data_IF_141982736560
#
_entry.id   IF_141982736560
#
_cell.length_a   1.000
_cell.length_b   1.000
_cell.length_c   1.000
_cell.angle_alpha   90.00
_cell.angle_beta   90.00
_cell.angle_gamma   90.00
#
_symmetry.space_group_name_H-M   'P 1'
#
loop_
_entity.id
_entity.type
_entity.pdbx_description
1 polymer ?
#
# COMPACT_ATOMS: atom_id res chain seq x y z
N UNK A 1 7.66 14.57 -6.43
CA UNK A 1 6.41 14.96 -6.28
C UNK A 1 5.53 13.84 -5.75
N UNK A 2 4.27 13.80 -4.71
CA UNK A 2 3.61 12.87 -4.67
C UNK A 2 1.99 12.85 -4.91
N UNK A 3 1.52 11.95 -5.33
CA UNK A 3 0.02 11.65 -5.77
C UNK A 3 -0.64 11.19 -4.98
N UNK A 4 -2.19 11.71 -5.11
CA UNK A 4 -3.01 11.49 -3.76
C UNK A 4 -3.84 10.26 -4.05
N UNK A 5 -3.60 8.92 -3.19
CA UNK A 5 -4.74 8.23 -3.29
C UNK A 5 -5.95 8.29 -2.57
N UNK A 6 -6.57 8.11 -3.61
CA UNK A 6 -8.07 8.35 -3.58
C UNK A 6 -8.82 7.20 -2.68
N UNK A 7 -9.99 7.30 -1.49
CA UNK A 7 -10.64 6.32 -1.20
C UNK A 7 -9.62 5.54 0.24
N UNK A 8 -8.56 6.58 0.49
CA UNK A 8 -7.56 5.96 1.38
C UNK A 8 -8.79 6.21 3.01
N UNK A 9 -9.52 6.84 3.11
CA UNK A 9 -9.96 7.54 4.47
C UNK A 9 -11.60 6.49 4.34
N UNK A 10 -12.08 5.92 3.37
CA UNK A 10 -12.97 4.82 3.42
C UNK A 10 -12.51 3.59 3.58
N UNK A 11 -11.35 3.68 3.66
CA UNK A 11 -10.82 1.76 3.64
C UNK A 11 -10.33 1.95 4.69
N UNK A 12 -9.85 2.75 5.88
CA UNK A 12 -9.85 3.23 7.38
C UNK A 12 -10.87 2.82 7.28
N UNK A 13 -11.33 3.73 7.10
CA UNK A 13 -13.24 3.14 8.27
C UNK A 13 -13.75 2.01 7.93
N UNK A 14 -13.54 1.05 6.96
CA UNK A 14 -13.49 -0.24 6.64
C UNK A 14 -13.05 -1.43 7.48
N UNK A 15 -11.93 -1.02 7.77
CA UNK A 15 -10.99 -1.75 8.55
C UNK A 15 -10.85 -1.05 10.36
N UNK A 16 -11.13 -0.04 10.76
CA UNK A 16 -12.02 0.34 11.88
C UNK A 16 -13.05 -0.63 12.56
N UNK A 17 -14.01 -0.58 11.97
CA UNK A 17 -15.30 -1.05 11.98
C UNK A 17 -15.10 -2.23 12.17
N UNK A 18 -14.02 -2.65 11.53
CA UNK A 18 -14.24 -4.84 11.46
C UNK A 18 -12.91 -4.73 12.87
N UNK A 19 -12.14 -3.88 13.43
CA UNK A 19 -10.93 -4.48 14.53
C UNK A 19 -10.24 -4.71 13.70
N UNK A 20 -9.62 -4.29 12.70
CA UNK A 20 -8.85 -4.50 12.22
C UNK A 20 -7.34 -3.81 11.77
N UNK A 21 -6.30 -4.52 12.77
CA UNK A 21 -5.33 -3.63 12.78
C UNK A 21 -4.55 -2.98 11.61
N UNK A 22 -4.25 -1.33 11.61
CA UNK A 22 -3.96 -1.16 10.19
C UNK A 22 -3.16 0.60 10.66
N UNK A 23 -1.75 0.75 9.43
CA UNK A 23 -1.53 1.81 10.18
C UNK A 23 -1.28 2.44 8.33
N UNK A 24 -1.81 3.97 8.44
CA UNK A 24 -1.73 4.75 7.10
C UNK A 24 -1.02 5.86 7.01
N UNK A 25 -0.71 5.66 6.04
CA UNK A 25 0.35 6.88 5.75
C UNK A 25 1.14 7.16 4.23
N UNK A 26 2.35 8.03 4.05
CA UNK A 26 2.71 8.15 2.46
C UNK A 26 3.66 6.68 2.36
N UNK A 27 3.67 6.49 0.86
CA UNK A 27 4.33 5.34 0.33
C UNK A 27 5.11 5.93 -0.61
N UNK A 28 5.96 5.03 -1.05
CA UNK A 28 7.27 5.66 -2.26
C UNK A 28 7.35 4.36 -2.90
N UNK A 29 6.75 4.91 -4.19
CA UNK A 29 6.52 3.94 -5.67
C UNK A 29 8.03 3.91 -6.26
N UNK A 30 8.72 2.67 -6.32
CA UNK A 30 9.86 3.15 -7.55
C UNK A 30 9.48 1.72 -8.57
N UNK A 31 10.69 2.07 -9.42
CA UNK A 31 10.46 0.99 -10.69
C UNK A 31 11.33 0.08 -10.61
N UNK A 32 11.79 0.06 -9.28
CA UNK A 32 13.20 -1.13 -9.13
C UNK A 32 14.08 -1.02 -8.01
N UNK A 33 14.23 -1.94 -7.59
CA UNK A 33 15.16 -2.46 -6.04
C UNK A 33 16.06 -1.88 -6.10
N UNK A 34 16.67 -2.03 -6.98
CA UNK A 34 18.11 -1.63 -7.54
C UNK A 34 18.35 -0.09 -7.53
N UNK A 35 17.38 0.94 -7.52
CA UNK A 35 17.23 2.03 -6.92
C UNK A 35 17.02 2.62 -5.43
N UNK A 36 16.85 1.37 -4.86
CA UNK A 36 16.96 2.05 -3.18
C UNK A 36 17.92 1.84 -3.09
N UNK A 37 18.89 3.18 -3.13
CA UNK A 37 20.49 3.59 -2.10
C UNK A 37 19.47 3.81 -0.68
N UNK A 38 20.64 3.77 0.28
CA UNK A 38 20.46 4.57 1.57
C UNK A 38 20.04 6.06 1.56
N UNK A 39 20.70 6.56 0.70
CA UNK A 39 20.54 8.20 0.87
C UNK A 39 19.15 7.95 0.22
N UNK A 40 18.79 7.66 -0.47
CA UNK A 40 17.08 7.39 -1.42
C UNK A 40 16.41 7.22 -0.53
N UNK A 41 16.51 5.67 0.18
CA UNK A 41 15.33 5.15 1.40
C UNK A 41 15.82 6.34 2.49
N UNK A 42 16.68 6.98 3.28
CA UNK A 42 16.66 8.08 4.20
C UNK A 42 15.78 9.24 3.42
N UNK A 43 15.64 10.17 2.17
CA UNK A 43 15.34 10.93 1.74
C UNK A 43 14.14 10.56 2.10
N UNK A 44 13.35 9.78 1.59
CA UNK A 44 11.97 9.32 1.62
C UNK A 44 11.21 8.90 3.28
N UNK A 45 12.28 8.50 3.53
CA UNK A 45 12.09 8.28 5.52
C UNK A 45 11.81 10.29 5.93
N UNK A 46 12.41 10.91 5.60
CA UNK A 46 12.20 12.02 6.15
C UNK A 46 10.84 12.93 5.43
N UNK A 47 10.49 12.73 4.65
CA UNK A 47 9.58 13.02 3.94
C UNK A 47 8.12 12.37 4.28
N UNK A 48 8.83 11.42 5.51
CA UNK A 48 7.22 11.05 6.03
C UNK A 48 6.82 9.57 5.22
N UNK A 49 7.59 9.06 4.62
CA UNK A 49 7.04 7.91 3.95
C UNK A 49 7.45 6.11 4.73
N UNK A 50 6.32 5.56 4.92
CA UNK A 50 6.45 4.48 5.84
C UNK A 50 6.60 2.91 4.89
N UNK A 51 6.20 3.37 3.92
CA UNK A 51 7.22 1.96 2.96
C UNK A 51 7.25 2.01 1.54
N UNK A 52 7.57 1.45 0.89
CA UNK A 52 7.64 1.07 -0.28
C UNK A 52 7.37 0.14 -1.13
N UNK A 53 6.94 0.56 -2.47
CA UNK A 53 6.23 -0.22 -3.26
C UNK A 53 6.63 -0.25 -4.86
N UNK A 54 5.93 -1.22 -5.74
CA UNK A 54 6.45 -1.05 -7.11
C UNK A 54 5.17 -0.29 -8.13
N UNK A 55 3.92 -0.38 -7.84
CA UNK A 55 2.86 0.01 -8.82
C UNK A 55 1.82 0.79 -8.41
N UNK A 56 1.81 1.30 -7.14
CA UNK A 56 0.73 1.80 -6.78
C UNK A 56 0.09 3.38 -7.77
N UNK A 57 1.47 4.21 -7.67
CA UNK A 57 1.36 5.29 -8.26
C UNK A 57 0.77 5.17 -9.66
N UNK A 58 1.46 4.06 -10.52
CA UNK A 58 0.90 3.89 -11.77
C UNK A 58 -0.67 3.41 -12.20
N UNK A 59 -1.28 2.35 -11.05
CA UNK A 59 -2.31 1.73 -10.89
C UNK A 59 -3.34 3.30 -10.52
N UNK A 60 -2.97 4.04 -9.56
CA UNK A 60 -4.04 5.34 -9.10
C UNK A 60 -3.79 6.40 -10.75
N UNK A 61 -2.83 6.67 -11.06
CA UNK A 61 -3.15 7.24 -12.79
C UNK A 61 -3.73 6.51 -13.66
N UNK A 62 -3.94 5.10 -13.50
CA UNK A 62 -4.45 4.46 -14.72
C UNK A 62 -6.01 4.54 -14.15
N UNK A 63 -6.69 4.34 -13.49
CA UNK A 63 -7.46 4.68 -12.47
C UNK A 63 -8.13 5.79 -13.04
N UNK A 64 -7.62 6.68 -12.41
CA UNK A 64 -7.88 8.58 -12.71
C UNK A 64 -8.07 8.51 -14.04
N UNK A 65 -7.49 8.12 -15.13
CA UNK A 65 -7.63 8.22 -16.20
C UNK A 65 -8.81 7.30 -17.04
N UNK A 66 -9.50 6.34 -16.55
CA UNK A 66 -10.36 5.83 -16.61
C UNK A 66 -11.67 6.26 -16.11
N UNK A 67 -11.60 6.66 -14.93
CA UNK A 67 -12.44 6.57 -13.79
C UNK A 67 -12.82 5.76 -12.90
N UNK A 68 -12.25 4.80 -12.76
CA UNK A 68 -12.03 3.38 -11.32
C UNK A 68 -11.94 4.23 -10.19
N UNK A 69 -12.17 3.49 -9.43
CA UNK A 69 -12.25 3.70 -8.09
C UNK A 69 -11.13 2.43 -7.86
N UNK A 70 -9.95 2.66 -7.13
CA UNK A 70 -9.23 1.91 -6.77
C UNK A 70 -9.10 2.03 -4.77
N UNK A 71 -8.87 0.88 -4.50
CA UNK A 71 -9.07 0.54 -2.72
C UNK A 71 -7.60 -0.28 -2.65
N UNK A 72 -6.89 0.45 -2.07
CA UNK A 72 -5.27 -0.22 -1.93
C UNK A 72 -4.78 -0.30 -0.31
N UNK A 73 -3.89 -1.82 -0.47
CA UNK A 73 -3.96 -2.23 1.12
C UNK A 73 -2.58 -2.90 0.77
N UNK A 74 -1.43 -2.45 1.77
CA UNK A 74 -0.33 -3.54 1.50
C UNK A 74 -0.62 -4.25 2.99
N UNK A 75 0.26 -5.29 2.42
CA UNK A 75 0.73 -6.35 3.76
C UNK A 75 2.60 -6.12 3.37
N UNK A 76 3.57 -6.05 4.73
CA UNK A 76 4.58 -6.12 5.15
C UNK A 76 5.08 -7.03 4.57
N UNK A 77 6.27 -6.82 3.67
CA UNK A 77 7.23 -7.99 2.69
C UNK A 77 7.92 -7.68 3.84
N UNK A 78 9.86 -7.06 2.63
CA UNK A 78 11.09 -6.88 3.63
C UNK A 78 10.79 -5.58 4.23
N UNK A 79 11.58 -5.58 4.83
CA UNK A 79 11.71 -4.34 5.99
C UNK A 79 13.62 -3.89 5.85
N UNK A 80 13.64 -2.11 5.20
CA UNK A 80 14.31 -1.92 5.19
C UNK A 80 15.29 -1.26 6.15
N UNK A 81 16.19 -1.64 6.57
CA UNK A 81 17.24 -0.93 7.56
C UNK A 81 18.45 -0.63 7.54
N UNK A 82 18.84 0.41 7.73
CA UNK A 82 20.34 1.21 7.51
C UNK A 82 20.67 0.58 5.78
N UNK A 83 19.75 0.39 5.03
CA UNK A 83 20.38 0.56 3.53
C UNK A 83 20.11 -1.44 3.68
N UNK A 84 20.22 -2.34 4.36
CA UNK A 84 19.80 -3.43 4.21
C UNK A 84 18.70 -4.11 4.08
N UNK A 85 18.14 -5.45 3.36
CA UNK A 85 16.87 -5.53 3.63
C UNK A 85 16.90 -7.30 4.64
N UNK A 86 15.76 -7.17 5.21
CA UNK A 86 15.28 -7.98 5.84
C UNK A 86 13.97 -9.16 5.35
N UNK A 87 14.18 -10.03 4.36
CA UNK A 87 13.33 -10.83 4.05
C UNK A 87 12.66 -11.78 4.63
N UNK A 88 12.89 -12.00 5.94
CA UNK A 88 11.91 -12.76 6.96
C UNK A 88 10.34 -12.53 6.78
N UNK A 89 10.36 -10.95 6.20
CA UNK A 89 9.05 -10.68 6.66
C UNK A 89 8.48 -10.77 5.40
N UNK A 90 9.04 -11.36 4.09
CA UNK A 90 8.46 -11.47 2.60
C UNK A 90 8.04 -12.86 2.68
N UNK A 91 8.64 -13.58 3.22
CA UNK A 91 8.28 -15.31 3.59
C UNK A 91 7.29 -15.10 4.49
N UNK A 92 7.14 -14.48 5.34
CA UNK A 92 5.90 -14.74 6.79
C UNK A 92 5.02 -13.56 5.98
N UNK A 93 5.01 -12.60 5.15
CA UNK A 93 3.93 -12.25 4.40
C UNK A 93 3.27 -13.06 3.21
N UNK A 94 3.75 -14.08 3.43
CA UNK A 94 2.86 -14.87 2.15
C UNK A 94 1.79 -15.20 2.64
N UNK A 95 0.69 -14.52 2.65
CA UNK A 95 -0.96 -15.21 2.85
C UNK A 95 -1.48 -14.90 1.91
N UNK A 96 -1.33 -15.14 0.72
CA UNK A 96 -2.38 -14.73 -0.39
C UNK A 96 -3.53 -14.96 -0.56
N UNK A 97 -3.83 -16.48 0.33
CA UNK A 97 -5.18 -16.33 0.65
C UNK A 97 -6.53 -15.46 1.21
N UNK A 98 -5.04 -15.18 2.78
CA UNK A 98 -6.00 -14.23 3.57
C UNK A 98 -6.07 -12.79 2.65
N UNK A 99 -4.78 -11.95 1.77
CA UNK A 99 -4.87 -11.01 1.39
C UNK A 99 -6.62 -11.30 0.25
N UNK A 100 -6.46 -12.09 -0.40
CA UNK A 100 -7.60 -12.32 -1.81
C UNK A 100 -9.45 -12.22 -1.10
N UNK A 101 -9.06 -12.43 -0.12
CA UNK A 101 -10.48 -12.86 1.02
C UNK A 101 -10.48 -11.54 1.72
N UNK A 102 -9.66 -10.72 2.20
CA UNK A 102 -9.86 -9.27 2.86
C UNK A 102 -10.14 -8.72 1.40
N UNK A 103 -9.60 -8.51 0.06
CA UNK A 103 -9.85 -8.01 -1.14
C UNK A 103 -11.40 -7.95 -1.46
N UNK A 104 -11.42 -9.18 -1.03
CA UNK A 104 -12.90 -9.66 -1.70
C UNK A 104 -14.13 -9.21 -0.92
N UNK A 105 -13.48 -8.92 0.55
CA UNK A 105 -14.85 -8.15 1.62
C UNK A 105 -14.64 -6.65 1.13
N UNK A 106 -13.33 -6.13 0.93
CA UNK A 106 -13.62 -4.70 0.34
C UNK A 106 -14.83 -4.31 -0.51
N UNK A 107 -14.28 -5.32 -1.52
CA UNK A 107 -15.16 -5.20 -2.84
C UNK A 107 -16.53 -5.13 -2.67
N UNK A 108 -17.02 -6.00 -1.60
CA UNK A 108 -18.10 -6.23 -1.38
C UNK A 108 -18.48 -5.05 -0.61
N UNK A 109 -18.46 -4.74 0.41
CA UNK A 109 -18.52 -3.66 1.25
C UNK A 109 -18.94 -2.28 0.06
N UNK A 110 -17.45 -2.31 -0.27
CA UNK A 110 -18.14 -0.56 -1.39
C UNK A 110 -19.26 -0.46 -2.10
N UNK A 111 -19.27 -1.74 -2.72
CA UNK A 111 -20.66 -2.38 -3.47
C UNK A 111 -22.08 -2.01 -2.97
N UNK A 112 -22.12 -2.66 -1.69
CA UNK A 112 -23.23 -1.83 -1.30
C UNK A 112 -23.51 -0.92 -0.58
N UNK A 113 -22.22 -0.34 -0.53
CA UNK A 113 -22.78 1.22 -0.03
C UNK A 113 -22.39 1.85 -0.88
N UNK A 114 -23.77 1.85 -2.18
CA UNK A 114 -23.99 2.56 -3.17
C UNK A 114 -23.48 3.00 -4.45
N UNK A 115 -21.97 2.13 -4.59
CA UNK A 115 -21.50 2.22 -5.52
C UNK A 115 -21.86 1.60 -7.17
#
# INVERSE_FOLDING_TARGET
DYIKIKNTDKLAEFFKERNLPYVQGRVWTTDSMLRETVNLVNKRKEEGCIAVEMELAGVQAICDFYGFELYDFLVAGDVLIEGNYETDGLSAANHDLDKLFLALQIAKNMRIEGR
#
